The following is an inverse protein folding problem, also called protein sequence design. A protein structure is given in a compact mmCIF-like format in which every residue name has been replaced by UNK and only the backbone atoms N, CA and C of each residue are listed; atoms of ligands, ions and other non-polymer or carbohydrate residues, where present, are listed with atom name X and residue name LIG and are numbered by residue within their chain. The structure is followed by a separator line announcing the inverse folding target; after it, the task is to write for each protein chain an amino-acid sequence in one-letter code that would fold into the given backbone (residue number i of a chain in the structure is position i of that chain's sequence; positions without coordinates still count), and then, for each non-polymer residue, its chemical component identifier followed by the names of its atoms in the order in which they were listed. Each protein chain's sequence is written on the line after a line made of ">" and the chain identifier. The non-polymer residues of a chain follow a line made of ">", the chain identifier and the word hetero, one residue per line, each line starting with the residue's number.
data_IF_800988086555
#
_entry.id   IF_800988086555
#
_cell.length_a   1.000
_cell.length_b   1.000
_cell.length_c   1.000
_cell.angle_alpha   90.00
_cell.angle_beta   90.00
_cell.angle_gamma   90.00
#
_symmetry.space_group_name_H-M   'P 1'
#
loop_
_entity.id
_entity.type
_entity.pdbx_description
1 polymer ?
#
# COMPACT_ATOMS: atom_id res chain seq x y z
N UNK A 1 -32.02 26.77 -16.47
CA UNK A 1 -31.75 27.44 -15.26
C UNK A 1 -30.60 27.58 -14.73
N UNK A 2 -29.43 28.64 -15.23
CA UNK A 2 -27.79 28.38 -15.16
C UNK A 2 -27.56 29.08 -13.74
N UNK A 3 -27.36 28.39 -12.90
CA UNK A 3 -26.26 29.20 -11.62
C UNK A 3 -25.20 29.11 -11.36
N UNK A 4 -24.80 30.26 -11.85
CA UNK A 4 -23.40 30.76 -11.66
C UNK A 4 -23.38 31.33 -10.02
N UNK A 5 -22.10 30.92 -9.13
CA UNK A 5 -22.03 31.76 -7.77
C UNK A 5 -20.02 32.04 -7.80
N UNK A 6 -20.02 33.48 -7.78
CA UNK A 6 -18.78 34.05 -7.77
C UNK A 6 -18.29 34.00 -6.33
N UNK A 7 -16.86 34.00 -5.71
CA UNK A 7 -16.74 34.45 -4.85
C UNK A 7 -14.99 33.41 -4.69
N UNK A 8 -14.44 34.48 -4.77
CA UNK A 8 -12.98 35.18 -4.08
C UNK A 8 -12.82 34.98 -2.59
N UNK A 9 -11.87 34.08 -2.85
CA UNK A 9 -10.74 34.72 -2.49
C UNK A 9 -9.79 34.48 -1.06
N UNK A 10 -8.74 33.80 -0.87
CA UNK A 10 -7.90 34.13 0.35
C UNK A 10 -6.61 33.67 0.15
N UNK A 11 -5.67 35.02 -0.35
CA UNK A 11 -4.27 34.69 -0.58
C UNK A 11 -3.71 34.73 0.99
N UNK A 12 -2.86 33.57 1.02
CA UNK A 12 -1.53 33.74 2.24
C UNK A 12 -0.18 34.25 1.46
N UNK A 13 0.60 35.22 1.62
CA UNK A 13 1.62 34.97 1.20
C UNK A 13 2.94 34.68 2.01
N UNK A 14 3.85 34.64 1.23
CA UNK A 14 5.32 34.39 1.78
C UNK A 14 5.98 33.53 2.88
N UNK A 15 6.86 32.93 2.34
CA UNK A 15 8.28 33.27 3.01
C UNK A 15 9.32 32.66 2.57
N UNK A 16 10.37 33.21 1.95
CA UNK A 16 11.75 33.27 1.13
C UNK A 16 12.54 32.69 2.98
N UNK A 17 13.50 31.39 2.34
CA UNK A 17 14.67 31.49 3.64
C UNK A 17 15.51 29.99 2.88
N UNK A 18 16.52 31.20 2.25
CA UNK A 18 17.81 31.10 1.97
C UNK A 18 18.91 30.16 2.44
N UNK A 19 19.86 29.68 1.35
CA UNK A 19 20.92 28.99 1.47
C UNK A 19 21.58 29.34 2.38
N UNK A 20 22.01 28.10 3.54
CA UNK A 20 22.39 28.51 4.41
C UNK A 20 23.69 27.71 3.69
N UNK A 21 25.17 27.95 3.41
CA UNK A 21 25.98 27.04 3.89
C UNK A 21 26.66 26.19 5.25
N UNK A 22 26.24 25.12 5.08
CA UNK A 22 27.16 24.53 6.45
C UNK A 22 28.35 24.74 5.95
N UNK A 23 29.14 25.17 6.93
CA UNK A 23 30.77 25.28 7.56
C UNK A 23 30.52 23.62 7.82
N UNK A 24 31.51 22.84 6.95
CA UNK A 24 32.43 22.08 8.07
C UNK A 24 33.03 22.68 9.44
N UNK A 25 32.53 22.35 10.60
CA UNK A 25 33.11 22.29 12.17
C UNK A 25 34.03 21.11 12.27
N UNK A 26 35.12 22.06 11.67
CA UNK A 26 36.24 21.01 12.22
C UNK A 26 36.69 21.20 13.82
N UNK A 27 36.07 19.76 13.85
CA UNK A 27 36.45 19.04 15.29
C UNK A 27 37.61 18.00 15.69
N UNK A 28 38.71 19.14 15.54
CA UNK A 28 39.90 18.42 16.05
C UNK A 28 39.80 18.06 17.64
N UNK A 29 40.21 16.94 18.45
CA UNK A 29 40.66 16.72 19.40
C UNK A 29 40.82 15.07 19.62
N UNK A 30 42.12 14.87 19.28
CA UNK A 30 42.65 13.39 19.31
C UNK A 30 42.99 13.10 21.08
N UNK A 31 42.11 12.14 21.54
CA UNK A 31 43.31 11.18 21.49
C UNK A 31 42.76 9.45 22.33
N UNK A 32 42.76 8.27 21.31
CA UNK A 32 42.31 7.12 21.99
C UNK A 32 42.75 6.48 20.55
N UNK A 33 43.22 5.08 20.68
CA UNK A 33 43.31 3.70 19.54
C UNK A 33 41.61 3.49 19.44
N UNK A 34 40.78 3.94 18.70
CA UNK A 34 39.48 3.45 18.00
C UNK A 34 39.86 2.22 16.83
N UNK A 35 39.71 0.83 17.49
CA UNK A 35 39.88 -0.19 16.41
C UNK A 35 38.81 -0.04 15.55
N UNK A 36 39.60 -0.10 13.74
CA UNK A 36 39.02 0.41 12.54
C UNK A 36 37.87 -0.21 12.73
N UNK A 37 36.41 0.19 13.10
CA UNK A 37 35.48 -0.84 12.66
C UNK A 37 35.72 -1.46 10.64
N UNK A 38 35.99 -2.80 11.21
CA UNK A 38 36.50 -3.88 9.76
C UNK A 38 34.80 -3.01 8.57
N UNK A 39 35.40 -2.96 7.36
CA UNK A 39 34.25 -2.87 6.55
C UNK A 39 33.44 -4.23 6.60
N UNK A 40 31.66 -4.00 6.65
CA UNK A 40 31.42 -5.57 6.44
C UNK A 40 31.45 -5.98 5.51
N UNK A 41 31.65 -7.24 5.32
CA UNK A 41 32.28 -8.29 4.12
C UNK A 41 31.37 -8.34 3.38
N UNK A 42 30.82 -7.98 1.57
CA UNK A 42 29.41 -8.47 1.05
C UNK A 42 29.01 -9.33 1.52
N UNK A 43 29.43 -10.35 1.93
CA UNK A 43 28.11 -11.36 2.56
C UNK A 43 27.72 -10.94 3.59
N UNK A 44 28.24 -10.29 4.85
CA UNK A 44 27.32 -9.98 5.73
C UNK A 44 26.02 -9.15 5.55
N UNK A 45 26.28 -8.17 4.06
CA UNK A 45 25.41 -7.05 3.83
C UNK A 45 24.48 -7.84 3.05
N UNK A 46 24.96 -9.02 2.10
CA UNK A 46 23.52 -9.86 1.66
C UNK A 46 22.90 -10.76 2.51
N UNK A 47 23.64 -11.33 3.52
CA UNK A 47 23.14 -11.96 4.89
C UNK A 47 22.13 -10.99 5.66
N UNK A 48 22.27 -9.48 5.79
CA UNK A 48 21.37 -8.93 6.58
C UNK A 48 20.40 -8.26 5.58
N UNK A 49 20.36 -7.87 4.07
CA UNK A 49 19.17 -8.14 3.24
C UNK A 49 18.49 -9.32 2.93
N UNK A 50 19.09 -10.88 3.31
CA UNK A 50 18.20 -12.14 3.14
C UNK A 50 17.92 -12.23 4.27
N UNK A 51 18.11 -11.29 5.83
CA UNK A 51 17.35 -11.64 7.04
C UNK A 51 16.40 -10.46 7.48
N UNK A 52 16.54 -9.45 6.33
CA UNK A 52 15.50 -8.14 6.06
C UNK A 52 14.07 -8.74 5.55
N UNK A 53 15.17 -9.26 4.12
CA UNK A 53 13.54 -10.04 3.43
C UNK A 53 12.82 -11.14 4.23
N UNK A 54 13.47 -12.09 5.01
CA UNK A 54 12.76 -12.96 5.45
C UNK A 54 12.20 -12.49 6.82
N UNK A 55 12.74 -11.39 7.14
CA UNK A 55 11.32 -10.76 8.56
C UNK A 55 10.48 -10.07 8.10
N UNK A 56 10.31 -9.76 6.89
CA UNK A 56 9.27 -8.81 6.27
C UNK A 56 8.53 -10.28 5.51
N UNK A 57 8.71 -11.47 5.37
CA UNK A 57 8.04 -12.46 5.00
C UNK A 57 7.16 -13.10 6.46
N UNK A 58 7.89 -12.34 7.33
CA UNK A 58 7.52 -13.04 9.02
C UNK A 58 6.04 -12.01 9.74
N UNK A 59 5.57 -11.72 8.58
CA UNK A 59 4.49 -10.65 9.08
C UNK A 59 3.53 -11.55 9.77
N UNK A 60 3.06 -10.66 10.76
CA UNK A 60 1.47 -11.45 11.48
C UNK A 60 0.30 -12.19 10.41
N UNK A 61 0.08 -12.96 10.55
CA UNK A 61 -1.23 -13.69 9.85
C UNK A 61 -2.46 -12.14 9.17
N UNK A 62 -2.94 -11.87 7.79
CA UNK A 62 -3.34 -10.79 7.69
C UNK A 62 -4.79 -11.28 8.50
N UNK A 63 -5.02 -10.10 8.88
CA UNK A 63 -6.20 -9.99 9.60
C UNK A 63 -7.63 -10.51 8.85
N UNK A 64 -8.31 -11.68 9.49
CA UNK A 64 -9.81 -11.71 8.74
C UNK A 64 -9.98 -11.13 7.98
N UNK A 65 -11.07 -11.15 6.64
CA UNK A 65 -11.56 -10.15 6.28
C UNK A 65 -12.95 -10.33 7.00
N UNK A 66 -13.86 -9.02 7.26
CA UNK A 66 -15.13 -9.39 7.41
C UNK A 66 -16.34 -10.36 6.52
N UNK A 67 -16.96 -10.78 7.54
CA UNK A 67 -17.75 -11.62 6.50
C UNK A 67 -19.10 -11.37 5.36
N UNK A 68 -19.26 -9.85 5.53
CA UNK A 68 -20.05 -9.54 4.84
C UNK A 68 -19.28 -9.13 3.77
N UNK A 69 -17.84 -8.92 3.31
CA UNK A 69 -16.91 -8.85 2.01
C UNK A 69 -16.58 -9.99 1.47
N UNK A 70 -16.65 -10.95 2.12
CA UNK A 70 -16.26 -12.17 1.74
C UNK A 70 -17.32 -12.95 0.95
N UNK A 71 -18.89 -12.35 1.58
CA UNK A 71 -20.41 -12.96 0.97
C UNK A 71 -20.64 -11.95 0.08
N UNK A 72 -19.88 -10.94 0.01
CA UNK A 72 -20.35 -9.94 -1.00
C UNK A 72 -19.28 -10.78 -2.41
N UNK A 73 -17.66 -10.61 -1.98
CA UNK A 73 -17.10 -11.07 -3.27
C UNK A 73 -17.87 -12.37 -3.51
N UNK A 74 -18.10 -13.42 -3.23
CA UNK A 74 -18.73 -14.81 -3.04
C UNK A 74 -19.98 -14.60 -4.37
N UNK A 75 -21.01 -14.08 -3.53
CA UNK A 75 -22.13 -13.73 -4.38
C UNK A 75 -22.47 -12.88 -5.62
N UNK A 76 -21.53 -11.58 -5.35
CA UNK A 76 -21.37 -10.87 -7.01
C UNK A 76 -20.65 -11.45 -7.75
N UNK A 77 -19.52 -12.73 -7.77
CA UNK A 77 -18.89 -12.72 -8.20
C UNK A 77 -18.66 -14.26 -8.81
N UNK A 78 -19.64 -15.14 -8.12
CA UNK A 78 -19.92 -16.08 -8.27
C UNK A 78 -19.20 -16.88 -9.56
N UNK A 79 -19.49 -16.17 -10.77
CA UNK A 79 -19.01 -16.74 -12.16
C UNK A 79 -18.14 -16.53 -12.57
N UNK A 80 -16.63 -16.01 -11.12
CA UNK A 80 -15.38 -15.50 -12.25
C UNK A 80 -14.55 -15.89 -10.66
N UNK A 81 -13.82 -16.84 -11.13
CA UNK A 81 -12.94 -17.14 -9.99
C UNK A 81 -12.09 -16.01 -9.41
N UNK A 82 -11.19 -16.02 -11.01
CA UNK A 82 -9.97 -14.23 -11.11
C UNK A 82 -10.53 -13.32 -10.05
N UNK A 83 -12.03 -12.81 -10.55
CA UNK A 83 -12.38 -11.69 -9.93
C UNK A 83 -12.71 -11.98 -8.53
N UNK A 84 -12.54 -12.79 -8.16
CA UNK A 84 -12.91 -13.18 -6.58
C UNK A 84 -11.74 -13.26 -5.60
N UNK A 85 -10.72 -13.98 -6.31
CA UNK A 85 -9.52 -13.80 -6.05
C UNK A 85 -8.47 -12.50 -6.09
N UNK A 86 -9.13 -11.92 -7.03
CA UNK A 86 -8.08 -10.36 -7.16
C UNK A 86 -8.57 -9.33 -6.30
N UNK A 87 -9.70 -9.16 -6.49
CA UNK A 87 -10.83 -8.75 -5.04
C UNK A 87 -10.37 -9.09 -3.48
N UNK A 88 -10.35 -10.50 -3.09
CA UNK A 88 -9.68 -10.91 -2.18
C UNK A 88 -8.49 -10.52 -1.65
N UNK A 89 -7.58 -10.28 -2.76
CA UNK A 89 -5.88 -10.26 -2.57
C UNK A 89 -6.44 -8.63 -1.80
N UNK A 90 -6.86 -7.46 -2.79
CA UNK A 90 -7.13 -6.23 -2.11
C UNK A 90 -7.97 -6.29 -1.02
N UNK A 91 -8.95 -6.71 -0.77
CA UNK A 91 -9.86 -6.69 0.44
C UNK A 91 -8.88 -6.93 1.71
N UNK A 92 -7.91 -7.60 1.31
CA UNK A 92 -6.65 -8.32 2.50
C UNK A 92 -6.01 -7.03 2.81
N UNK A 93 -5.73 -6.11 1.42
CA UNK A 93 -4.29 -4.81 1.82
C UNK A 93 -5.64 -3.70 2.62
N UNK A 94 -6.56 -4.21 2.14
CA UNK A 94 -7.76 -2.82 3.23
C UNK A 94 -8.26 -3.42 4.75
N UNK A 95 -7.77 -4.39 4.60
CA UNK A 95 -8.08 -5.37 6.25
C UNK A 95 -6.90 -4.94 7.02
N UNK A 96 -5.95 -4.63 6.39
CA UNK A 96 -4.73 -4.19 7.30
C UNK A 96 -4.38 -2.84 7.29
N UNK A 97 -4.86 -1.99 6.27
CA UNK A 97 -4.99 -0.69 6.55
C UNK A 97 -6.14 -0.22 7.79
N UNK A 98 -7.34 -1.39 7.83
CA UNK A 98 -8.41 -1.14 8.84
C UNK A 98 -7.49 -1.08 10.52
N UNK A 99 -7.25 -2.73 10.24
CA UNK A 99 -6.92 -3.10 11.79
C UNK A 99 -5.91 -3.12 11.93
N UNK A 100 -4.89 -2.90 11.43
CA UNK A 100 -3.53 -2.89 12.25
C UNK A 100 -1.99 -1.55 11.63
N UNK A 101 -3.06 -0.35 11.63
CA UNK A 101 -3.01 0.80 11.40
C UNK A 101 -2.07 1.93 11.88
N UNK A 102 -1.04 1.59 12.91
CA UNK A 102 -0.94 2.35 14.46
C UNK A 102 0.35 2.93 14.04
N UNK A 103 1.45 2.68 13.01
CA UNK A 103 2.57 4.06 12.40
C UNK A 103 2.69 4.38 11.29
N UNK A 104 3.18 4.97 10.39
CA UNK A 104 3.71 5.06 9.48
C UNK A 104 4.53 4.33 8.84
N UNK A 105 5.02 3.35 9.38
CA UNK A 105 5.57 2.07 9.03
C UNK A 105 4.25 1.44 8.79
N UNK A 106 3.66 1.01 9.37
CA UNK A 106 2.09 0.04 9.38
C UNK A 106 1.36 0.37 8.39
N UNK A 107 1.49 1.86 7.66
CA UNK A 107 0.60 2.44 6.94
C UNK A 107 1.19 1.88 5.22
N UNK A 108 2.61 2.03 5.50
CA UNK A 108 3.64 1.81 4.19
C UNK A 108 3.29 0.26 3.73
N UNK A 109 3.40 -0.72 5.09
CA UNK A 109 3.26 -2.48 4.58
C UNK A 109 1.60 -2.31 4.16
N UNK A 110 0.88 -1.53 4.48
CA UNK A 110 -0.91 -1.74 4.23
C UNK A 110 -0.80 -1.00 2.90
N UNK A 111 -0.31 -0.18 2.75
CA UNK A 111 -0.11 0.60 1.24
C UNK A 111 0.31 -0.21 0.00
N UNK A 112 1.51 -0.92 0.51
CA UNK A 112 1.78 -1.55 -0.32
C UNK A 112 1.37 -2.74 -0.76
N UNK A 113 0.25 -3.46 -0.01
CA UNK A 113 -0.13 -4.56 0.02
C UNK A 113 -1.53 -4.36 -0.71
N UNK A 114 -2.19 -2.85 -0.53
CA UNK A 114 -3.14 -2.64 -1.37
C UNK A 114 -2.30 -2.01 -2.91
N UNK A 115 -1.80 -1.45 -2.85
CA UNK A 115 -1.26 -1.10 -4.24
C UNK A 115 -0.82 -2.41 -5.24
N UNK A 116 -0.83 -3.57 -4.44
CA UNK A 116 -0.11 -4.91 -4.76
C UNK A 116 -1.29 -5.40 -5.28
N UNK A 117 -2.13 -5.71 -4.46
CA UNK A 117 -3.85 -5.98 -5.08
C UNK A 117 -4.42 -5.73 -6.04
N UNK A 118 -4.37 -4.14 -6.35
CA UNK A 118 -4.82 -3.47 -7.26
C UNK A 118 -4.10 -3.85 -8.82
N UNK A 119 -2.49 -3.69 -9.07
CA UNK A 119 -2.01 -3.86 -9.83
C UNK A 119 -2.21 -5.48 -10.31
N UNK A 120 -2.77 -6.21 -9.40
CA UNK A 120 -3.04 -7.99 -9.62
C UNK A 120 -4.18 -7.80 -10.53
N UNK A 121 -5.70 -6.95 -9.72
CA UNK A 121 -6.81 -7.00 -10.36
C UNK A 121 -7.08 -6.26 -11.89
N UNK A 122 -5.67 -5.25 -11.84
CA UNK A 122 -5.88 -4.86 -13.55
C UNK A 122 -4.59 -5.26 -14.05
N UNK A 123 -4.12 -6.34 -13.76
CA UNK A 123 -3.06 -6.81 -14.58
C UNK A 123 -3.67 -7.72 -16.09
N UNK A 124 -3.02 -7.45 -17.19
CA UNK A 124 -4.05 -8.65 -18.36
C UNK A 124 -3.90 -10.01 -18.03
N UNK A 125 -3.53 -10.55 -16.87
CA UNK A 125 -3.79 -11.78 -16.84
C UNK A 125 -5.25 -11.87 -16.26
N UNK A 126 -5.58 -11.28 -15.10
CA UNK A 126 -6.87 -11.01 -14.54
C UNK A 126 -7.92 -10.57 -15.62
N UNK A 127 -7.53 -10.02 -15.98
CA UNK A 127 -8.82 -8.95 -16.92
C UNK A 127 -9.19 -10.13 -18.23
N UNK A 128 -8.18 -10.61 -18.61
CA UNK A 128 -8.39 -11.67 -19.99
C UNK A 128 -9.37 -12.53 -18.98
N UNK A 129 -8.78 -13.31 -18.25
CA UNK A 129 -9.37 -14.45 -17.21
C UNK A 129 -10.92 -14.27 -16.74
N UNK A 130 -11.06 -12.71 -16.18
CA UNK A 130 -11.98 -12.71 -15.69
C UNK A 130 -13.18 -12.15 -16.92
N UNK A 131 -12.35 -12.21 -18.25
CA UNK A 131 -13.61 -11.42 -19.41
C UNK A 131 -13.80 -10.40 -19.22
N UNK A 132 -13.53 -9.01 -18.56
CA UNK A 132 -13.60 -7.58 -18.47
C UNK A 132 -12.38 -7.24 -18.41
N UNK A 133 -12.90 -5.79 -19.41
CA UNK A 133 -12.09 -4.41 -19.03
C UNK A 133 -11.61 -3.82 -18.40
N UNK A 134 -10.76 -2.83 -18.13
CA UNK A 134 -10.21 -2.39 -16.56
C UNK A 134 -11.14 -1.29 -16.30
N UNK A 135 -12.16 -1.10 -16.91
CA UNK A 135 -13.15 0.33 -15.75
C UNK A 135 -13.88 -0.70 -15.38
N UNK A 136 -14.67 -2.11 -15.91
CA UNK A 136 -15.38 -2.62 -15.36
C UNK A 136 -14.54 -3.38 -13.95
N UNK A 137 -13.19 -3.76 -14.30
CA UNK A 137 -12.42 -4.23 -12.88
C UNK A 137 -12.41 -3.06 -11.95
N UNK A 138 -12.20 -1.49 -12.26
CA UNK A 138 -12.02 -0.51 -11.73
C UNK A 138 -12.73 -0.53 -10.59
N UNK A 139 -14.51 -0.75 -11.35
CA UNK A 139 -15.68 -0.63 -10.54
C UNK A 139 -16.23 -1.84 -9.46
N UNK A 140 -15.91 -2.89 -10.24
CA UNK A 140 -15.68 -3.80 -8.48
C UNK A 140 -15.00 -3.50 -8.12
N UNK A 141 -13.66 -2.95 -7.90
CA UNK A 141 -12.90 -2.71 -6.85
C UNK A 141 -13.64 -1.52 -6.24
N UNK A 142 -13.93 -0.76 -6.91
CA UNK A 142 -14.74 0.54 -5.36
C UNK A 142 -16.04 0.14 -5.09
N UNK A 143 -16.56 -0.62 -5.70
CA UNK A 143 -17.98 -1.72 -5.07
C UNK A 143 -17.38 -2.24 -3.90
N UNK A 144 -16.69 -2.98 -4.11
CA UNK A 144 -15.68 -3.89 -2.80
C UNK A 144 -15.40 -3.01 -1.70
N UNK A 145 -14.45 -1.69 -2.26
CA UNK A 145 -14.10 -0.87 -1.35
C UNK A 145 -15.10 -0.27 -0.17
N UNK A 146 -16.34 -0.04 -0.92
CA UNK A 146 -17.54 0.77 -0.11
C UNK A 146 -17.89 -0.55 0.84
N UNK A 147 -17.90 -1.78 0.17
CA UNK A 147 -18.65 -2.70 1.42
C UNK A 147 -17.56 -3.23 2.54
N UNK A 148 -16.13 -2.62 2.30
CA UNK A 148 -14.68 -2.86 3.07
C UNK A 148 -15.82 -1.71 4.36
N UNK A 149 -15.47 -0.47 3.50
CA UNK A 149 -15.95 0.78 4.57
C UNK A 149 -17.45 1.52 4.58
N UNK A 150 -18.17 0.26 5.00
CA UNK A 150 -20.00 0.49 5.14
C UNK A 150 -20.29 0.85 6.50
N UNK A 151 -18.93 0.96 7.65
CA UNK A 151 -18.94 0.65 9.02
C UNK A 151 -18.57 2.53 9.02
N UNK A 152 -19.17 3.40 9.81
CA UNK A 152 -18.05 4.34 10.47
C UNK A 152 -16.90 4.21 11.31
N UNK A 153 -17.03 3.01 12.08
CA UNK A 153 -15.50 2.35 12.66
C UNK A 153 -14.54 1.99 11.55
N UNK A 154 -15.22 1.26 10.50
CA UNK A 154 -14.14 0.89 9.41
C UNK A 154 -13.60 2.40 8.46
N UNK A 155 -14.22 3.43 8.41
CA UNK A 155 -14.04 4.39 7.77
C UNK A 155 -13.10 5.25 8.34
N UNK A 156 -13.37 5.55 9.71
CA UNK A 156 -12.28 6.20 10.42
C UNK A 156 -11.35 5.47 10.59
N UNK A 157 -11.10 4.54 11.06
CA UNK A 157 -9.71 3.74 10.70
C UNK A 157 -8.72 3.88 9.30
N UNK A 158 -9.76 3.98 8.42
CA UNK A 158 -9.27 4.38 6.94
C UNK A 158 -8.43 5.74 6.49
N UNK A 159 -9.54 6.25 7.51
CA UNK A 159 -9.08 8.09 7.22
C UNK A 159 -7.99 8.23 7.99
N UNK A 160 -7.48 7.29 9.05
CA UNK A 160 -6.26 7.17 9.79
C UNK A 160 -5.53 6.49 9.44
N UNK A 161 -5.41 5.37 8.25
CA UNK A 161 -4.48 5.35 8.02
C UNK A 161 -3.89 5.89 6.32
N UNK A 162 -5.38 6.77 5.77
CA UNK A 162 -4.81 7.94 5.28
C UNK A 162 -4.13 8.92 5.34
N UNK A 163 -3.98 9.00 6.48
CA UNK A 163 -3.16 10.54 7.44
C UNK A 163 -2.04 10.01 7.70
N UNK A 164 -1.67 9.14 7.95
CA UNK A 164 -0.55 7.94 8.14
C UNK A 164 0.66 7.99 6.81
N UNK A 165 -0.23 7.30 6.09
CA UNK A 165 0.48 7.20 4.75
C UNK A 165 0.84 8.74 3.56
N UNK A 166 0.05 9.65 4.60
CA UNK A 166 0.63 10.83 3.41
C UNK A 166 1.60 11.03 3.33
N UNK A 167 2.23 11.65 2.42
CA UNK A 167 4.03 11.62 1.73
C UNK A 167 4.90 10.59 1.75
N UNK A 168 4.30 9.02 1.64
CA UNK A 168 4.69 8.04 1.06
C UNK A 168 4.63 7.25 0.23
N UNK A 169 5.78 6.82 -0.27
CA UNK A 169 5.48 6.22 -1.72
C UNK A 169 5.72 5.16 -1.77
N UNK A 170 4.18 4.41 -2.40
CA UNK A 170 4.49 2.81 -2.40
C UNK A 170 5.29 2.15 -2.94
N UNK A 171 5.51 0.79 -3.21
CA UNK A 171 6.48 0.07 -3.80
C UNK A 171 5.68 0.09 -5.21
N UNK A 172 6.16 0.11 -6.12
CA UNK A 172 5.86 -0.40 -7.24
C UNK A 172 5.78 -2.39 -7.92
N UNK A 173 4.71 -2.85 -7.32
CA UNK A 173 4.49 -4.09 -7.12
C UNK A 173 4.81 -4.86 -8.54
N UNK A 174 5.07 -4.16 -9.70
CA UNK A 174 6.11 -5.23 -10.48
C UNK A 174 4.63 -6.06 -11.51
N UNK A 175 5.37 -6.65 -12.63
CA UNK A 175 4.88 -7.82 -13.00
C UNK A 175 3.75 -9.14 -12.29
N UNK A 176 4.79 -9.28 -10.95
CA UNK A 176 4.25 -10.81 -10.37
C UNK A 176 3.63 -10.00 -9.30
N UNK A 177 2.40 -9.38 -9.57
CA UNK A 177 1.42 -8.69 -8.53
C UNK A 177 0.54 -9.41 -7.66
N UNK A 178 -0.23 -10.33 -8.16
CA UNK A 178 -0.90 -11.60 -8.10
C UNK A 178 0.09 -12.27 -6.78
N UNK A 179 -0.68 -12.60 -5.87
CA UNK A 179 -0.41 -14.21 -4.68
C UNK A 179 -0.88 -15.34 -5.27
N UNK A 180 -1.71 -15.09 -6.39
CA UNK A 180 -2.27 -16.51 -7.45
C UNK A 180 -1.75 -16.42 -8.92
N UNK A 181 -1.74 -17.37 -9.34
CA UNK A 181 -1.77 -17.43 -10.87
C UNK A 181 -2.75 -17.29 -11.75
N UNK A 182 -3.28 -16.50 -12.24
CA UNK A 182 -4.61 -15.88 -13.32
C UNK A 182 -4.68 -17.34 -13.90
N UNK A 183 -3.61 -17.68 -14.93
CA UNK A 183 -3.91 -18.81 -15.87
C UNK A 183 -4.35 -19.73 -15.47
N UNK A 184 -3.89 -20.35 -14.14
CA UNK A 184 -3.96 -21.85 -13.41
C UNK A 184 -5.85 -21.65 -13.10
N UNK A 185 -6.03 -20.73 -12.77
CA UNK A 185 -7.76 -20.53 -12.40
C UNK A 185 -8.17 -21.32 -13.14
N UNK A 186 -9.72 -21.88 -12.66
CA UNK A 186 -10.95 -22.07 -13.94
C UNK A 186 -11.18 -21.15 -14.20
N UNK A 187 -12.25 -20.90 -15.07
CA UNK A 187 -13.06 -20.34 -15.82
C UNK A 187 -14.16 -19.66 -14.91
#
# INVERSE_FOLDING_TARGET
>A
MRWQYPAAALAIAALIWTGVRIASTDAASSTGPAAHPQPASPAQVANAFSAASAAASRGAPPPPLPPRVTEYIAREYANSVSTREALTQIARGWSQAVNNVHSPADAKVAGDAIAQGIACALSPGVLTKAGVDPQTMLDRIKSTRAIMLDTEADTLAYIRFQSLAGGQYFNDPGPASCSFNPASLPN
#
